data_IF_503292440665
#
_entry.id   IF_503292440665
#
_cell.length_a   1.000
_cell.length_b   1.000
_cell.length_c   1.000
_cell.angle_alpha   90.00
_cell.angle_beta   90.00
_cell.angle_gamma   90.00
#
_symmetry.space_group_name_H-M   'P 1'
#
loop_
_entity.id
_entity.type
_entity.pdbx_description
1 polymer ?
#
# COMPACT_ATOMS: atom_id res chain seq x y z
N UNK A 1 -1.40 14.16 -0.96
CA UNK A 1 -1.53 13.14 -1.76
C UNK A 1 -1.97 13.82 -3.08
N UNK A 2 -2.28 13.45 -4.09
CA UNK A 2 -2.65 13.89 -5.76
C UNK A 2 -3.16 12.57 -6.09
N UNK A 3 -4.03 12.33 -6.61
CA UNK A 3 -4.36 10.72 -7.62
C UNK A 3 -3.63 10.83 -8.63
N UNK A 4 -3.15 11.85 -9.23
CA UNK A 4 -2.43 11.63 -10.63
C UNK A 4 -1.11 11.02 -10.31
N UNK A 5 -0.58 11.43 -8.76
CA UNK A 5 0.97 11.19 -8.51
C UNK A 5 1.53 9.44 -8.33
N UNK A 6 -0.12 8.62 -8.68
CA UNK A 6 0.10 7.38 -8.31
C UNK A 6 0.24 6.57 -9.44
N UNK A 7 0.82 7.56 -11.00
CA UNK A 7 1.19 6.46 -12.14
C UNK A 7 0.23 5.48 -12.44
N UNK A 8 0.63 4.36 -12.25
CA UNK A 8 -0.72 3.51 -12.98
C UNK A 8 -1.61 2.95 -12.35
N UNK A 9 -1.55 3.39 -10.72
CA UNK A 9 -2.52 3.33 -10.16
C UNK A 9 -3.82 4.62 -10.04
N UNK A 10 -3.49 5.83 -10.68
CA UNK A 10 -4.38 6.93 -10.60
C UNK A 10 -5.73 6.53 -11.51
N UNK A 11 -5.54 5.74 -12.00
CA UNK A 11 -6.99 5.57 -13.11
C UNK A 11 -7.76 4.25 -12.27
N UNK A 12 -7.32 3.29 -11.63
CA UNK A 12 -8.05 2.37 -10.60
C UNK A 12 -8.42 3.14 -9.46
N UNK A 13 -7.61 4.01 -8.73
CA UNK A 13 -8.16 4.58 -7.75
C UNK A 13 -9.11 5.75 -7.74
N UNK A 14 -9.38 6.17 -8.99
CA UNK A 14 -10.31 7.38 -8.82
C UNK A 14 -11.79 6.95 -9.23
N UNK A 15 -11.28 5.68 -10.41
CA UNK A 15 -12.71 4.90 -10.42
C UNK A 15 -12.91 3.56 -9.73
N UNK A 16 -12.69 3.32 -8.23
CA UNK A 16 -13.27 2.57 -7.37
C UNK A 16 -14.23 2.83 -6.99
N UNK A 17 -14.99 1.59 -6.72
CA UNK A 17 -16.50 2.00 -6.66
C UNK A 17 -16.85 2.27 -5.21
N UNK A 18 -16.05 1.04 -4.45
CA UNK A 18 -16.02 1.26 -2.82
C UNK A 18 -14.74 1.52 -2.24
N UNK A 19 -14.67 1.70 -0.68
CA UNK A 19 -13.33 1.77 0.23
C UNK A 19 -12.69 0.75 0.25
N UNK A 20 -12.87 -0.55 -0.02
CA UNK A 20 -12.37 -1.82 -0.05
C UNK A 20 -11.57 -1.63 -1.19
N UNK A 21 -11.92 -1.47 -2.43
CA UNK A 21 -11.23 -1.44 -4.07
C UNK A 21 -10.48 -0.47 -3.96
N UNK A 22 -10.33 0.90 -3.32
CA UNK A 22 -9.68 1.62 -3.25
C UNK A 22 -8.20 1.14 -2.15
N UNK A 23 -8.90 0.26 -1.16
CA UNK A 23 -7.47 0.02 -0.15
C UNK A 23 -6.76 -1.25 -0.52
N UNK A 24 -7.80 -1.90 -1.38
CA UNK A 24 -7.27 -3.33 -2.21
C UNK A 24 -5.94 -3.18 -3.26
N UNK A 25 -5.97 -1.52 -3.63
CA UNK A 25 -5.09 -0.96 -4.91
C UNK A 25 -3.61 -0.97 -4.16
N UNK A 26 -3.26 -1.13 -2.69
CA UNK A 26 -2.33 -0.96 -1.63
C UNK A 26 -1.44 -1.56 -1.94
N UNK A 27 -2.53 -2.92 -2.04
CA UNK A 27 -1.18 -4.27 -2.84
C UNK A 27 0.04 -3.98 -3.82
N UNK A 28 -0.45 -3.08 -4.50
CA UNK A 28 0.70 -2.84 -5.72
C UNK A 28 1.19 -1.24 -5.28
N UNK A 29 1.22 -1.35 -3.77
CA UNK A 29 2.25 -0.22 -3.33
C UNK A 29 3.61 -0.79 -3.92
N UNK A 30 4.16 -2.04 -3.85
CA UNK A 30 5.41 -1.94 -4.22
C UNK A 30 6.03 -1.35 -5.81
N UNK A 31 4.72 -0.85 -6.80
CA UNK A 31 5.28 -0.73 -7.77
C UNK A 31 5.35 1.43 -7.65
N UNK A 32 5.18 1.47 -6.34
CA UNK A 32 5.59 3.28 -6.04
C UNK A 32 6.02 3.02 -4.91
N UNK A 33 6.37 2.19 -4.18
CA UNK A 33 7.18 2.44 -3.04
C UNK A 33 7.45 1.52 -2.40
N UNK A 34 9.09 1.06 -2.24
CA UNK A 34 9.90 0.18 -2.11
C UNK A 34 10.22 0.48 -0.11
N UNK A 35 9.89 1.55 0.65
CA UNK A 35 9.91 2.17 2.19
C UNK A 35 9.18 1.75 2.96
N UNK A 36 7.97 1.00 1.95
CA UNK A 36 6.68 0.63 3.13
C UNK A 36 6.60 -1.12 2.42
N UNK A 37 6.43 -2.23 3.44
CA UNK A 37 5.83 -3.39 3.14
C UNK A 37 4.03 -2.89 3.96
N UNK A 38 3.24 -3.84 3.27
CA UNK A 38 1.73 -3.71 3.46
C UNK A 38 0.84 -5.12 3.75
N UNK A 39 0.48 -5.82 4.49
CA UNK A 39 -0.43 -7.14 4.87
C UNK A 39 -1.72 -6.72 5.20
N UNK A 40 -2.58 -7.34 4.58
CA UNK A 40 -4.09 -7.03 4.17
C UNK A 40 -4.55 -8.38 5.38
N UNK A 41 -5.38 -8.02 6.61
CA UNK A 41 -6.03 -9.07 7.15
C UNK A 41 -8.11 -8.42 7.36
N UNK A 42 -8.78 -9.13 6.65
CA UNK A 42 -9.54 -9.43 6.57
C UNK A 42 -10.45 -9.96 7.21
N UNK A 43 -11.11 -9.27 8.93
CA UNK A 43 -11.68 -9.84 9.78
C UNK A 43 -13.55 -9.48 9.88
N UNK A 44 -13.89 -9.70 11.05
CA UNK A 44 -15.66 -9.27 10.95
C UNK A 44 -16.14 -8.25 11.53
N UNK A 45 -14.76 -7.15 12.08
CA UNK A 45 -14.87 -5.90 12.78
C UNK A 45 -14.10 -4.95 11.54
N UNK A 46 -13.64 -5.43 10.50
CA UNK A 46 -13.88 -4.70 9.31
C UNK A 46 -11.91 -4.94 8.51
N UNK A 47 -11.08 -4.11 7.81
CA UNK A 47 -10.00 -4.60 7.15
C UNK A 47 -8.81 -3.49 8.10
N UNK A 48 -8.34 -4.80 8.51
CA UNK A 48 -6.92 -4.15 8.77
C UNK A 48 -5.35 -4.06 7.88
N UNK A 49 -5.16 -3.04 7.37
CA UNK A 49 -3.94 -3.30 6.42
C UNK A 49 -2.32 -2.97 7.72
N UNK A 50 -1.80 -3.61 8.12
CA UNK A 50 -0.40 -3.91 8.72
C UNK A 50 0.82 -3.08 7.95
N UNK A 51 1.19 -2.33 8.58
CA UNK A 51 2.03 -1.25 7.64
C UNK A 51 3.45 -1.44 8.36
N UNK A 52 4.53 -1.73 7.60
CA UNK A 52 6.05 -1.73 7.94
C UNK A 52 7.06 -1.37 7.18
N UNK A 53 7.50 -0.54 8.24
CA UNK A 53 9.11 0.60 7.46
C UNK A 53 10.19 -0.59 6.43
N UNK A 54 10.79 -0.25 5.71
CA UNK A 54 12.00 -1.27 5.14
C UNK A 54 12.83 -0.02 4.55
N UNK A 55 13.00 0.99 5.35
CA UNK A 55 14.24 1.27 5.61
C UNK A 55 15.37 1.44 6.21
N UNK A 56 15.83 0.48 6.70
CA UNK A 56 16.76 0.29 7.64
C UNK A 56 17.17 0.46 8.59
N UNK A 57 16.15 1.26 9.05
CA UNK A 57 16.42 2.47 10.48
C UNK A 57 14.92 2.60 11.09
N UNK A 58 14.99 2.39 12.52
CA UNK A 58 13.59 2.88 13.13
C UNK A 58 13.14 3.98 13.09
N UNK A 59 13.64 4.97 13.00
CA UNK A 59 13.35 6.25 12.75
C UNK A 59 12.66 6.72 11.40
N UNK A 60 13.25 6.12 10.05
CA UNK A 60 13.42 6.73 8.89
C UNK A 60 11.97 5.48 8.92
N UNK A 61 11.69 4.18 9.60
CA UNK A 61 10.76 3.20 9.65
C UNK A 61 9.34 3.71 10.34
N UNK A 62 9.41 4.29 10.80
CA UNK A 62 8.49 5.18 11.93
C UNK A 62 7.96 6.60 10.62
N UNK A 63 8.40 7.35 9.79
CA UNK A 63 8.23 8.51 9.07
C UNK A 63 8.03 7.58 8.08
N UNK A 64 7.88 6.60 7.55
CA UNK A 64 7.70 6.00 5.84
C UNK A 64 6.04 5.23 6.92
N UNK A 65 5.69 4.45 7.54
CA UNK A 65 4.94 4.31 8.32
C UNK A 65 3.52 5.39 8.28
N UNK A 66 4.24 6.25 9.07
CA UNK A 66 3.05 7.36 9.30
C UNK A 66 2.73 8.38 8.18
N UNK A 67 3.42 8.22 7.11
CA UNK A 67 3.30 9.04 6.08
C UNK A 67 2.29 8.05 5.05
N UNK A 68 2.55 6.61 4.89
CA UNK A 68 2.38 5.94 4.16
C UNK A 68 0.75 5.76 4.76
N UNK A 69 0.41 5.36 6.20
CA UNK A 69 -1.04 5.17 6.89
C UNK A 69 -1.66 6.62 6.62
N UNK A 70 -0.84 8.09 7.16
CA UNK A 70 -1.78 9.28 6.53
C UNK A 70 -2.16 9.19 5.10
N UNK A 71 -1.35 9.18 3.98
CA UNK A 71 -1.87 9.08 2.60
C UNK A 71 -2.94 8.00 2.35
N UNK A 72 -3.14 6.35 3.13
CA UNK A 72 -4.11 6.15 2.98
C UNK A 72 -5.44 7.00 3.27
N UNK A 73 -5.63 7.47 5.10
CA UNK A 73 -6.67 8.01 5.61
C UNK A 73 -7.01 9.22 4.81
N UNK A 74 -5.74 10.02 3.81
CA UNK A 74 -6.38 10.88 3.16
C UNK A 74 -7.11 10.68 1.81
N UNK A 75 -6.31 9.11 1.27
CA UNK A 75 -7.25 8.66 0.18
C UNK A 75 -8.31 8.24 0.14
N UNK A 76 -9.05 7.47 1.30
CA UNK A 76 -9.88 6.89 1.25
C UNK A 76 -10.81 8.27 1.54
N UNK A 77 -10.30 9.33 2.38
CA UNK A 77 -11.05 10.71 2.42
C UNK A 77 -11.39 11.73 0.99
N UNK A 78 -10.81 10.87 -0.10
CA UNK A 78 -11.11 12.21 -1.02
C UNK A 78 -11.91 11.32 -1.76
N UNK A 79 -11.59 9.71 -1.85
CA UNK A 79 -12.63 9.30 -2.62
C UNK A 79 -13.72 8.62 -2.41
N UNK A 80 -14.33 8.64 -1.28
CA UNK A 80 -15.61 7.89 -0.10
C UNK A 80 -15.97 9.11 0.54
N UNK A 81 -15.45 10.43 0.37
CA UNK A 81 -15.67 11.44 1.31
C UNK A 81 -15.16 11.24 3.13
N UNK A 82 -16.04 12.22 3.67
CA UNK A 82 -14.99 12.06 4.98
C UNK A 82 -15.13 11.01 5.78
N UNK A 83 -14.59 10.04 6.31
CA UNK A 83 -14.44 9.06 6.83
C UNK A 83 -13.87 8.56 8.07
N UNK A 84 -14.48 9.43 9.47
CA UNK A 84 -13.73 9.78 10.47
C UNK A 84 -13.80 8.28 11.47
N UNK A 85 -14.29 7.21 10.96
CA UNK A 85 -14.01 5.76 11.49
C UNK A 85 -12.36 5.03 11.09
N UNK A 86 -11.89 5.17 10.04
CA UNK A 86 -11.24 4.87 9.69
C UNK A 86 -9.51 5.75 10.39
N UNK A 87 -9.12 4.54 10.77
CA UNK A 87 -7.86 4.77 12.27
C UNK A 87 -6.58 4.66 12.04
N UNK A 88 -5.35 5.38 11.95
CA UNK A 88 -4.00 4.79 12.19
C UNK A 88 -3.48 4.72 13.46
N UNK A 89 -3.11 3.53 13.76
CA UNK A 89 -2.44 2.86 14.66
C UNK A 89 -0.59 3.22 14.28
N UNK A 90 -0.08 3.72 15.35
CA UNK A 90 1.20 3.85 14.77
C UNK A 90 2.27 3.13 16.21
N UNK A 91 3.30 2.92 16.00
CA UNK A 91 3.77 2.38 17.43
C UNK A 91 4.72 3.06 17.54
N UNK A 92 5.28 4.25 16.68
CA UNK A 92 5.94 5.46 17.67
C UNK A 92 5.53 6.43 18.69
N UNK A 93 6.05 7.01 19.64
CA UNK A 93 5.89 7.47 20.61
C UNK A 93 4.80 8.80 19.97
N UNK A 94 3.67 9.37 20.81
CA UNK A 94 3.68 10.11 20.64
C UNK A 94 4.48 11.71 20.87
N UNK A 95 4.41 12.42 19.93
CA UNK A 95 5.35 13.97 20.06
C UNK A 95 4.87 14.49 21.14
N UNK A 96 5.87 15.11 21.78
CA UNK A 96 5.41 15.65 23.22
C UNK A 96 4.30 16.76 22.95
N UNK A 97 4.90 17.58 21.67
CA UNK A 97 4.34 18.90 21.22
C UNK A 97 3.55 18.57 20.75
N UNK A 98 2.17 17.48 20.38
CA UNK A 98 1.52 17.13 19.07
C UNK A 98 0.28 18.24 18.74
N UNK A 99 0.90 18.89 18.14
CA UNK A 99 0.33 20.26 16.93
C UNK A 99 -1.16 19.59 16.48
N UNK A 100 -1.90 19.46 16.55
CA UNK A 100 -3.09 18.63 16.35
C UNK A 100 -3.37 19.19 15.02
N UNK A 101 -2.58 18.93 13.66
CA UNK A 101 -2.91 19.40 12.57
C UNK A 101 -3.82 19.07 11.46
N UNK A 102 -4.77 19.65 11.64
CA UNK A 102 -6.29 19.49 10.90
C UNK A 102 -7.30 18.28 11.46
N UNK A 103 -8.60 18.49 10.75
CA UNK A 103 -9.17 17.45 10.97
C UNK A 103 -8.57 15.66 10.91
N UNK A 104 -7.67 15.08 10.41
CA UNK A 104 -6.90 13.85 10.75
C UNK A 104 -6.24 13.25 11.94
N UNK A 105 -6.01 14.59 12.78
CA UNK A 105 -5.21 14.23 13.93
C UNK A 105 -5.89 12.96 15.16
N UNK A 106 -7.26 13.01 15.39
CA UNK A 106 -7.83 12.54 15.94
C UNK A 106 -8.05 11.21 15.79
N UNK A 107 -7.79 11.20 14.15
CA UNK A 107 -7.62 9.48 13.78
C UNK A 107 -5.89 8.81 13.90
N UNK A 108 -5.24 9.60 14.69
CA UNK A 108 -4.07 9.08 14.93
C UNK A 108 -3.69 8.32 16.38
N UNK A 109 -3.79 7.30 16.66
CA UNK A 109 -3.25 6.45 17.85
C UNK A 109 -2.04 5.84 17.76
N UNK A 110 -1.04 6.64 18.69
CA UNK A 110 0.31 6.46 18.60
C UNK A 110 0.49 5.17 20.00
N UNK A 111 1.62 4.94 20.05
CA UNK A 111 1.61 4.00 21.17
C UNK A 111 1.19 2.38 21.36
N UNK A 112 0.89 2.41 19.82
CA UNK A 112 0.33 1.00 19.73
C UNK A 112 1.30 -0.41 19.24
N UNK A 113 0.94 -1.20 19.50
CA UNK A 113 1.40 -2.83 19.76
C UNK A 113 2.05 -2.84 18.33
N UNK A 114 1.26 -2.63 17.14
CA UNK A 114 1.91 -2.98 15.43
C UNK A 114 1.37 -1.40 15.30
N UNK A 115 2.04 -1.26 14.28
CA UNK A 115 1.08 -0.08 12.96
C UNK A 115 0.32 -0.60 12.21
N UNK A 116 -0.98 -0.25 11.90
CA UNK A 116 -1.68 -0.53 11.10
C UNK A 116 -2.84 0.66 10.85
N UNK A 117 -3.67 0.66 9.61
CA UNK A 117 -4.82 0.90 9.20
C UNK A 117 -5.96 0.34 9.80
N UNK A 118 -7.07 0.64 10.64
CA UNK A 118 -7.97 -0.27 10.34
C UNK A 118 -8.95 0.71 9.84
N UNK A 119 -10.04 -0.33 9.29
CA UNK A 119 -11.13 0.30 8.20
C UNK A 119 -12.73 -0.50 8.79
N UNK A 120 -13.13 0.11 9.30
CA UNK A 120 -14.19 -0.59 10.04
C UNK A 120 -15.25 -1.30 9.09
N UNK A 121 -15.57 -2.11 9.11
CA UNK A 121 -17.01 -3.21 8.23
C UNK A 121 -18.07 -2.62 7.67
N UNK A 122 -18.82 -1.30 8.59
CA UNK A 122 -19.50 -0.34 8.42
C UNK A 122 -19.55 0.34 7.27
N UNK A 123 -17.98 0.29 6.73
CA UNK A 123 -17.42 1.88 5.65
C UNK A 123 -16.80 0.95 4.53
N UNK A 124 -16.80 -0.30 4.72
CA UNK A 124 -15.82 -0.68 2.90
C UNK A 124 -16.42 -1.03 2.23
N UNK A 125 -17.70 -0.42 2.17
CA UNK A 125 -18.54 -0.88 0.77
C UNK A 125 -19.14 0.75 0.70
N UNK A 126 -19.05 1.28 1.46
CA UNK A 126 -19.32 2.96 1.06
C UNK A 126 -18.77 3.17 -0.05
N UNK A 127 -19.91 3.83 -1.24
CA UNK A 127 -19.51 4.36 -2.46
C UNK A 127 -18.97 5.37 -2.70
N UNK A 128 -17.48 4.92 -3.67
CA UNK A 128 -16.54 6.22 -4.28
C UNK A 128 -17.55 6.97 -4.91
N UNK A 129 -16.88 8.54 -4.76
CA UNK A 129 -17.50 9.38 -5.79
C UNK A 129 -17.67 9.34 -6.87
N UNK A 130 -16.36 8.81 -7.73
CA UNK A 130 -15.82 8.60 -9.05
C UNK A 130 -16.25 7.23 -9.75
N UNK A 131 -16.89 6.29 -8.95
CA UNK A 131 -17.28 5.22 -9.09
C UNK A 131 -17.66 4.85 -10.12
N UNK A 132 -16.46 4.23 -11.31
CA UNK A 132 -16.50 3.50 -12.82
C UNK A 132 -16.56 2.44 -12.88
N UNK A 133 -16.99 1.33 -13.14
CA UNK A 133 -16.93 -0.18 -12.96
C UNK A 133 -16.23 -0.17 -14.15
N UNK A 134 -16.67 0.40 -15.49
CA UNK A 134 -15.61 -0.09 -16.83
C UNK A 134 -14.25 0.39 -16.86
N UNK A 135 -13.74 1.58 -16.18
CA UNK A 135 -12.48 1.87 -16.23
C UNK A 135 -11.93 1.50 -14.89
N UNK A 136 -12.50 0.78 -14.02
CA UNK A 136 -11.65 0.23 -13.22
C UNK A 136 -11.34 -0.99 -13.68
N UNK A 137 -11.93 -1.77 -14.18
CA UNK A 137 -11.71 -3.16 -14.94
C UNK A 137 -10.60 -2.80 -15.86
N UNK A 138 -10.36 -1.85 -16.61
CA UNK A 138 -9.25 -1.82 -17.41
C UNK A 138 -7.93 -1.12 -16.71
N UNK A 139 -8.09 -0.52 -15.90
CA UNK A 139 -7.14 0.08 -14.88
C UNK A 139 -6.07 -1.25 -13.99
N UNK A 140 -7.01 -2.03 -13.65
CA UNK A 140 -7.07 -3.37 -12.87
C UNK A 140 -5.72 -4.22 -14.08
N UNK A 141 -6.92 -4.45 -14.82
CA UNK A 141 -5.73 -4.89 -15.87
C UNK A 141 -4.20 -4.68 -16.53
N UNK A 142 -4.58 -3.23 -16.30
CA UNK A 142 -3.16 -2.55 -16.99
C UNK A 142 -2.10 -2.59 -15.87
N UNK A 143 -2.70 -2.66 -14.89
CA UNK A 143 -1.64 -2.53 -13.27
C UNK A 143 -1.62 -4.10 -13.24
N UNK A 144 -2.06 -5.21 -13.49
CA UNK A 144 -1.49 -6.32 -13.10
C UNK A 144 -0.73 -6.80 -14.16
N UNK A 145 -0.83 -6.58 -15.10
CA UNK A 145 0.31 -6.71 -16.39
C UNK A 145 1.81 -5.83 -15.63
N UNK A 146 1.70 -4.41 -15.73
CA UNK A 146 2.56 -3.94 -15.28
C UNK A 146 3.63 -4.53 -13.98
N UNK A 147 2.41 -5.08 -12.91
CA UNK A 147 2.93 -6.06 -11.77
C UNK A 147 3.26 -7.39 -12.04
N UNK A 148 2.87 -7.86 -13.08
CA UNK A 148 3.45 -8.93 -13.37
C UNK A 148 5.12 -8.91 -13.75
N UNK A 149 5.14 -7.76 -14.87
CA UNK A 149 6.49 -7.59 -15.70
C UNK A 149 7.20 -7.04 -14.53
N UNK A 150 6.88 -6.42 -13.23
CA UNK A 150 8.02 -5.79 -12.81
C UNK A 150 8.13 -6.70 -11.29
N UNK A 151 7.62 -7.48 -11.21
CA UNK A 151 7.89 -8.89 -10.72
C UNK A 151 8.84 -9.48 -11.21
N UNK A 152 9.94 -9.38 -10.29
CA UNK A 152 11.49 -9.95 -11.08
C UNK A 152 10.88 -11.45 -12.58
N UNK A 153 10.76 -11.05 -13.15
CA UNK A 153 10.88 -12.32 -14.33
C UNK A 153 12.82 -12.37 -13.32
N UNK A 154 12.67 -13.95 -13.41
CA UNK A 154 13.90 -14.48 -12.65
C UNK A 154 14.65 -14.65 -13.91
N UNK A 155 15.41 -13.18 -13.82
CA UNK A 155 16.23 -13.26 -14.86
C UNK A 155 17.92 -13.18 -14.13
N UNK A 156 17.71 -12.45 -12.96
CA UNK A 156 18.92 -13.04 -11.91
C UNK A 156 18.43 -14.38 -11.51
N UNK A 157 17.51 -14.84 -11.16
CA UNK A 157 17.27 -16.51 -10.79
C UNK A 157 17.34 -17.25 -12.23
N UNK A 158 16.67 -16.41 -13.67
CA UNK A 158 17.46 -17.41 -14.75
C UNK A 158 18.81 -17.31 -14.94
N UNK A 159 19.29 -16.49 -14.95
CA UNK A 159 21.03 -16.44 -14.52
C UNK A 159 21.62 -16.96 -13.88
N UNK A 160 20.88 -16.67 -12.82
CA UNK A 160 21.41 -18.08 -11.59
C UNK A 160 21.48 -19.34 -11.82
N UNK A 161 20.65 -19.87 -12.16
CA UNK A 161 20.00 -21.05 -12.67
C UNK A 161 20.93 -21.70 -13.67
N UNK A 162 21.16 -20.61 -15.10
CA UNK A 162 22.09 -20.87 -15.72
C UNK A 162 23.49 -20.71 -16.03
N UNK A 163 24.05 -19.85 -15.01
CA UNK A 163 25.09 -20.15 -14.19
C UNK A 163 25.14 -21.69 -13.07
N UNK A 164 24.48 -22.00 -12.19
CA UNK A 164 24.00 -23.53 -11.42
C UNK A 164 23.83 -24.64 -12.29
N UNK A 165 23.78 -24.69 -13.74
CA UNK A 165 23.40 -25.75 -14.56
C UNK A 165 24.87 -25.90 -15.60
N UNK A 166 25.53 -24.75 -15.52
CA UNK A 166 26.75 -25.33 -15.85
C UNK A 166 28.19 -24.39 -15.51
N UNK A 167 28.82 -24.92 -14.15
CA UNK A 167 30.27 -24.05 -13.94
C UNK A 167 31.33 -25.17 -14.57
N UNK A 168 31.40 -26.29 -15.28
CA UNK A 168 31.73 -26.99 -15.58
C UNK A 168 32.65 -27.70 -17.25
N UNK A 169 31.71 -27.10 -17.79
CA UNK A 169 31.85 -27.40 -19.43
C UNK A 169 33.33 -26.04 -20.28
N UNK A 170 33.68 -25.94 -19.54
CA UNK A 170 34.91 -24.63 -19.85
C UNK A 170 35.88 -25.34 -19.92
N UNK A 171 36.20 -26.36 -18.94
CA UNK A 171 37.70 -27.37 -18.91
C UNK A 171 37.78 -28.39 -19.49
N UNK A 172 37.27 -28.82 -20.60
CA UNK A 172 36.84 -30.13 -20.62
C UNK A 172 37.66 -30.39 -22.01
N UNK A 173 38.26 -29.58 -22.67
CA UNK A 173 39.00 -30.41 -24.52
C UNK A 173 40.35 -30.34 -24.35
N UNK A 174 40.61 -31.75 -23.84
CA UNK A 174 42.00 -32.04 -24.10
C UNK A 174 41.93 -33.38 -25.32
#
# INVERSE_FOLDING_TARGET
>A
AQLTSFGPLSLPLVSAGSVLEVVQLLRFLPLISTALSTEFQHGDSGLTIALAGRTDSPGTDCLAVTYGGLAVLRLVDMLAGAVPSVELHLTCQAPADLIVVGEIGHRILFDARAAFVHIPAAVLYDVCRFSDPVAYRIGIAELRRVYEQRRPNSYTQLVRAQFDADPARADGAR
#
